data_IF_815612987832
#
_entry.id   IF_815612987832
#
_cell.length_a   1.000
_cell.length_b   1.000
_cell.length_c   1.000
_cell.angle_alpha   90.00
_cell.angle_beta   90.00
_cell.angle_gamma   90.00
#
_symmetry.space_group_name_H-M   'P 1'
#
loop_
_entity.id
_entity.type
_entity.pdbx_description
1 polymer ?
#
# COMPACT_ATOMS: atom_id res chain seq x y z
N UNK A 1 8.24 16.49 4.55
CA UNK A 1 7.30 15.66 5.24
C UNK A 1 6.67 15.03 4.58
N UNK A 2 7.01 13.39 4.63
CA UNK A 2 5.74 12.68 3.50
C UNK A 2 4.99 11.74 4.82
N UNK A 3 5.34 11.93 6.23
CA UNK A 3 4.08 11.39 6.92
C UNK A 3 2.81 12.06 7.07
N UNK A 4 2.33 12.99 6.81
CA UNK A 4 0.81 13.19 6.18
C UNK A 4 0.20 12.77 4.80
N UNK A 5 1.59 12.48 3.99
CA UNK A 5 0.63 11.29 2.82
C UNK A 5 0.57 10.00 3.48
N UNK A 6 1.54 9.38 4.45
CA UNK A 6 1.22 7.98 4.88
C UNK A 6 -0.07 7.80 5.62
N UNK A 7 -0.24 8.81 6.39
CA UNK A 7 -1.43 9.05 7.15
C UNK A 7 -2.71 8.91 6.53
N UNK A 8 -2.90 9.86 5.88
CA UNK A 8 -3.75 9.95 4.61
C UNK A 8 -4.35 8.66 3.77
N UNK A 9 -2.99 8.26 3.48
CA UNK A 9 -3.41 6.92 2.20
C UNK A 9 -3.79 5.64 3.81
N UNK A 10 -3.18 5.73 5.03
CA UNK A 10 -3.73 5.35 5.74
C UNK A 10 -4.85 4.86 6.41
N UNK A 11 -5.33 6.07 6.44
CA UNK A 11 -6.97 6.48 7.22
C UNK A 11 -7.76 6.26 5.79
N UNK A 12 -7.69 6.40 4.70
CA UNK A 12 -8.10 6.42 3.39
C UNK A 12 -9.88 5.29 3.19
N UNK A 13 -10.79 5.47 2.99
CA UNK A 13 -11.70 4.85 3.18
C UNK A 13 -12.12 3.18 2.74
N UNK A 14 -11.06 3.77 1.26
CA UNK A 14 -11.06 2.17 0.24
C UNK A 14 -10.13 1.66 1.24
N UNK A 15 -8.55 1.58 2.13
CA UNK A 15 -8.69 0.47 2.99
C UNK A 15 -8.83 0.25 4.03
N UNK A 16 -10.38 0.28 4.43
CA UNK A 16 -10.74 0.23 5.84
C UNK A 16 -10.90 -1.78 5.56
N UNK A 17 -10.99 -2.40 4.84
CA UNK A 17 -11.15 -3.63 4.57
C UNK A 17 -9.79 -4.29 5.08
N UNK A 18 -8.62 -3.30 4.67
CA UNK A 18 -7.48 -4.05 4.66
C UNK A 18 -6.76 -3.32 6.17
N UNK A 19 -7.05 -2.61 6.63
CA UNK A 19 -7.31 -2.12 8.14
C UNK A 19 -7.54 -3.10 9.27
N UNK A 20 -8.84 -3.60 9.00
CA UNK A 20 -9.71 -4.44 10.01
C UNK A 20 -8.87 -6.22 9.66
N UNK A 21 -8.21 -6.23 8.27
CA UNK A 21 -7.44 -7.51 8.03
C UNK A 21 -6.31 -7.37 8.71
N UNK A 22 -5.60 -6.13 9.15
CA UNK A 22 -4.09 -6.21 9.69
C UNK A 22 -4.18 -6.31 10.68
N UNK A 23 -3.70 -7.26 11.40
CA UNK A 23 -3.15 -7.08 13.12
C UNK A 23 -2.07 -6.11 13.21
N UNK A 24 -1.01 -6.50 12.15
CA UNK A 24 0.65 -6.00 12.47
C UNK A 24 0.49 -5.22 11.10
N UNK A 25 -0.23 -3.57 11.04
CA UNK A 25 -0.03 -3.16 9.63
C UNK A 25 1.46 -2.44 9.96
N UNK A 26 2.08 -2.66 9.05
CA UNK A 26 3.82 -1.72 8.57
C UNK A 26 3.86 -0.76 7.25
N UNK A 27 4.05 0.37 7.19
CA UNK A 27 4.72 0.57 5.72
C UNK A 27 5.51 -0.36 5.21
N UNK A 28 5.47 -0.83 3.69
CA UNK A 28 6.11 -1.83 3.05
C UNK A 28 6.82 -0.70 2.25
N UNK A 29 6.28 0.27 1.28
CA UNK A 29 7.03 1.12 0.16
C UNK A 29 6.40 2.43 -0.15
N UNK A 30 7.27 3.26 -0.19
CA UNK A 30 6.65 4.15 -1.38
C UNK A 30 6.87 4.67 -2.47
N UNK A 31 6.52 4.59 -3.74
CA UNK A 31 6.64 4.61 -4.71
C UNK A 31 6.07 6.24 -5.07
N UNK A 32 7.30 7.32 -5.87
CA UNK A 32 7.01 8.11 -6.91
C UNK A 32 7.12 8.12 -7.98
N UNK A 33 6.43 8.28 -8.72
CA UNK A 33 6.85 8.80 -10.31
C UNK A 33 6.16 9.55 -11.05
N UNK A 34 6.70 10.50 -11.17
CA UNK A 34 6.24 12.09 -11.62
C UNK A 34 5.28 12.64 -10.56
N UNK A 35 4.10 12.81 -10.90
CA UNK A 35 2.74 13.25 -10.11
C UNK A 35 1.96 12.32 -9.45
N UNK A 36 2.34 11.05 -9.41
CA UNK A 36 1.64 10.03 -9.08
C UNK A 36 2.78 9.88 -7.76
N UNK A 37 1.73 9.39 -6.35
CA UNK A 37 2.89 8.88 -5.49
C UNK A 37 1.85 7.75 -4.56
N UNK A 38 2.10 6.42 -4.67
CA UNK A 38 1.57 5.13 -4.38
C UNK A 38 2.42 5.21 -2.95
N UNK A 39 1.34 4.63 -1.64
CA UNK A 39 2.12 4.09 -0.21
C UNK A 39 1.39 3.01 -0.27
N UNK A 40 2.49 1.86 -0.44
CA UNK A 40 2.02 0.45 0.08
C UNK A 40 2.13 -0.28 1.51
N UNK A 41 1.04 -0.97 1.91
CA UNK A 41 1.18 -1.93 3.39
C UNK A 41 0.99 -3.05 3.32
N UNK A 42 1.63 -3.56 4.26
CA UNK A 42 1.65 -4.75 4.77
C UNK A 42 1.75 -5.62 6.17
N UNK A 43 1.38 -6.57 5.94
CA UNK A 43 0.78 -7.24 7.80
C UNK A 43 2.09 -7.49 7.80
N UNK A 44 2.86 -7.87 8.94
CA UNK A 44 4.02 -8.64 9.55
C UNK A 44 3.95 -9.93 10.06
N UNK A 45 2.71 -10.25 10.07
CA UNK A 45 2.39 -11.77 10.31
C UNK A 45 3.03 -12.94 8.93
N UNK A 46 2.65 -12.19 7.81
CA UNK A 46 2.67 -12.59 6.61
C UNK A 46 4.23 -12.09 5.48
N UNK A 47 5.14 -11.31 6.69
CA UNK A 47 6.69 -10.96 5.80
C UNK A 47 6.84 -11.94 6.67
N UNK A 48 7.79 -12.92 5.81
CA UNK A 48 8.92 -13.85 6.06
C UNK A 48 9.87 -13.51 5.35
N UNK A 49 11.47 -13.79 6.00
CA UNK A 49 13.12 -13.75 5.29
C UNK A 49 12.65 -14.16 3.95
N UNK A 50 13.46 -13.15 3.00
CA UNK A 50 13.52 -13.73 1.65
C UNK A 50 12.02 -14.09 0.83
N UNK A 51 11.14 -13.61 1.06
CA UNK A 51 9.57 -13.74 0.54
C UNK A 51 9.00 -12.70 0.03
N UNK A 52 8.75 -12.58 -1.05
CA UNK A 52 7.88 -11.12 -1.11
C UNK A 52 6.65 -11.18 -0.21
N UNK A 53 6.34 -10.20 0.25
CA UNK A 53 5.08 -9.82 1.08
C UNK A 53 3.96 -10.58 -0.02
N UNK A 54 2.75 -11.42 0.29
CA UNK A 54 1.55 -11.95 -0.63
C UNK A 54 0.34 -10.47 -0.61
N UNK A 55 0.51 -10.16 0.47
CA UNK A 55 -0.82 -9.07 0.74
C UNK A 55 0.07 -7.42 1.27
N UNK A 56 0.17 -6.57 -0.28
CA UNK A 56 0.60 -6.02 0.08
C UNK A 56 -0.46 -4.94 -0.72
N UNK A 57 -1.18 -4.11 -0.09
CA UNK A 57 -2.12 -3.06 -0.32
C UNK A 57 -1.70 -1.49 -0.07
N UNK A 58 -2.48 -0.85 -1.13
CA UNK A 58 -1.67 0.92 -1.19
C UNK A 58 -3.08 1.55 -1.93
N UNK A 59 -2.54 2.93 -1.61
CA UNK A 59 -3.41 3.85 -2.21
C UNK A 59 -2.41 4.51 -2.95
N UNK A 60 -3.08 4.57 -4.76
CA UNK A 60 -2.08 5.89 -4.96
C UNK A 60 -2.75 6.78 -5.68
N UNK A 61 -1.91 8.21 -5.34
CA UNK A 61 -2.77 9.57 -5.55
C UNK A 61 -2.28 9.68 -7.09
N UNK A 62 -3.15 10.63 -7.63
CA UNK A 62 -2.80 11.24 -8.97
C UNK A 62 -3.46 12.03 -9.01
N UNK A 63 -2.56 13.29 -9.37
CA UNK A 63 -2.99 14.43 -9.00
C UNK A 63 -3.63 15.13 -7.60
N UNK A 64 -4.52 14.51 -7.52
CA UNK A 64 -5.54 14.93 -6.35
C UNK A 64 -6.75 13.10 -5.79
N UNK A 65 -6.44 11.91 -6.93
CA UNK A 65 -7.34 11.74 -6.79
C UNK A 65 -6.39 10.47 -6.59
N UNK A 66 -7.31 9.61 -4.81
CA UNK A 66 -6.81 8.31 -4.21
C UNK A 66 -7.31 7.58 -5.02
N UNK A 67 -6.77 6.44 -5.15
CA UNK A 67 -7.28 4.81 -5.70
C UNK A 67 -5.93 3.24 -5.25
N UNK A 68 -7.07 2.91 -4.37
CA UNK A 68 -7.09 1.81 -4.02
C UNK A 68 -6.00 0.57 -4.99
N UNK A 69 -4.95 -0.16 -4.76
CA UNK A 69 -4.23 -1.05 -5.70
C UNK A 69 -3.98 -2.01 -4.86
N UNK A 70 -3.21 -3.07 -5.47
CA UNK A 70 -2.82 -4.65 -4.64
C UNK A 70 -1.24 -4.72 -5.62
N UNK A 71 -0.48 -4.70 -4.91
CA UNK A 71 1.02 -5.43 -5.88
C UNK A 71 0.35 -7.18 -6.18
N UNK A 72 0.80 -6.90 -7.57
CA UNK A 72 0.56 -8.72 -8.09
C UNK A 72 1.31 -9.59 -7.13
N UNK A 73 0.31 -10.50 -6.81
CA UNK A 73 1.40 -11.81 -6.24
C UNK A 73 2.12 -12.33 -7.13
N UNK A 74 3.59 -12.49 -6.43
CA UNK A 74 4.70 -13.22 -7.34
C UNK A 74 5.67 -11.88 -8.06
N UNK A 75 5.21 -10.65 -8.37
CA UNK A 75 5.91 -9.55 -8.36
C UNK A 75 6.19 -8.75 -7.84
N UNK A 76 6.98 -8.06 -7.97
CA UNK A 76 8.05 -7.28 -7.39
C UNK A 76 7.10 -5.35 -6.95
N UNK A 77 6.43 -5.28 -8.59
CA UNK A 77 6.31 -3.68 -8.89
C UNK A 77 5.01 -3.39 -9.62
N UNK A 78 3.90 -4.99 -9.89
CA UNK A 78 3.42 -4.70 -11.05
C UNK A 78 1.82 -4.85 -10.16
N UNK A 79 1.00 -3.85 -10.76
CA UNK A 79 -0.47 -2.86 -9.45
C UNK A 79 -1.22 -3.41 -10.36
N UNK A 80 -2.40 -4.29 -9.22
CA UNK A 80 -3.46 -4.08 -9.83
C UNK A 80 -4.37 -3.55 -9.25
N UNK A 81 -5.35 -2.69 -10.13
CA UNK A 81 -6.78 -1.58 -9.18
C UNK A 81 -7.56 -3.01 -8.88
N UNK A 82 -8.41 -2.22 -7.64
CA UNK A 82 -9.41 -2.87 -6.61
C UNK A 82 -10.85 -2.10 -6.59
#
# INVERSE_FOLDING_TARGET
>A
PQIPLVETAWQHDQLHKFRQFAHFPILYRMDSHGDETCIWFTDLRYTLPYLTPPFRYGMCRDQQEWKIHRLKRFTTAERQAL
#
